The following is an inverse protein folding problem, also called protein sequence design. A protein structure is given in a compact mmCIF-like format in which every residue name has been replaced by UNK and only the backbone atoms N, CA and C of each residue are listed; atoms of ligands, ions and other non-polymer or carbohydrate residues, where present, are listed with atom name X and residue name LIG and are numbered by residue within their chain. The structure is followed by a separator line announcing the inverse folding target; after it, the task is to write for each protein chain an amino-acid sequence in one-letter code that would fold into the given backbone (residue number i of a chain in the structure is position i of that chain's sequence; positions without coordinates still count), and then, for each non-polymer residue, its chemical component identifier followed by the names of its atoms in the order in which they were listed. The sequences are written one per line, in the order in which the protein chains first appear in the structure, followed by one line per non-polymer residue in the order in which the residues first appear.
data_IF_771874114124
#
_entry.id   IF_771874114124
#
_cell.length_a   1.000
_cell.length_b   1.000
_cell.length_c   1.000
_cell.angle_alpha   90.00
_cell.angle_beta   90.00
_cell.angle_gamma   90.00
#
_symmetry.space_group_name_H-M   'P 1'
#
loop_
_entity.id
_entity.type
_entity.pdbx_description
1 polymer ?
2 non-polymer ?
3 water ?
#
# COMPACT_ATOMS: atom_id res chain seq x y z
N UNK A 19 3.35 -19.04 -6.67
CA UNK A 19 3.89 -17.98 -5.76
C UNK A 19 3.00 -16.74 -5.90
N UNK A 20 2.32 -16.34 -4.81
CA UNK A 20 1.44 -15.17 -4.80
C UNK A 20 2.11 -13.85 -5.20
N UNK A 21 1.36 -13.02 -5.91
CA UNK A 21 1.82 -11.72 -6.37
C UNK A 21 1.36 -10.66 -5.38
N UNK A 22 2.32 -10.09 -4.67
CA UNK A 22 2.02 -9.10 -3.67
C UNK A 22 2.51 -7.72 -4.05
N UNK A 23 1.57 -6.79 -4.06
CA UNK A 23 1.85 -5.41 -4.36
C UNK A 23 1.97 -4.70 -3.01
N UNK A 24 3.15 -4.13 -2.73
CA UNK A 24 3.39 -3.43 -1.48
C UNK A 24 3.44 -1.94 -1.80
N UNK A 25 2.78 -1.11 -0.99
CA UNK A 25 2.78 0.32 -1.29
C UNK A 25 3.12 1.16 -0.09
N UNK A 26 3.77 2.29 -0.35
CA UNK A 26 4.11 3.22 0.71
C UNK A 26 3.54 4.59 0.38
N UNK A 27 2.98 5.25 1.39
CA UNK A 27 2.47 6.61 1.23
C UNK A 27 3.27 7.48 2.20
N UNK A 28 2.99 8.78 2.21
CA UNK A 28 3.75 9.74 3.00
C UNK A 28 3.85 9.79 4.50
N UNK A 29 4.23 8.67 5.15
CA UNK A 29 4.39 8.65 6.60
C UNK A 29 5.89 8.47 6.89
N UNK A 30 6.36 8.92 8.05
CA UNK A 30 7.77 8.72 8.35
C UNK A 30 8.08 7.21 8.36
N UNK A 31 7.10 6.38 8.71
CA UNK A 31 7.30 4.92 8.76
C UNK A 31 7.71 4.32 7.42
N UNK A 32 7.63 5.10 6.35
CA UNK A 32 8.04 4.57 5.05
C UNK A 32 9.54 4.26 5.07
N UNK A 33 10.25 4.74 6.08
CA UNK A 33 11.68 4.46 6.15
C UNK A 33 11.89 2.95 6.34
N UNK A 34 10.85 2.27 6.81
CA UNK A 34 10.88 0.83 7.07
C UNK A 34 10.36 0.03 5.88
N UNK A 35 9.95 0.72 4.83
CA UNK A 35 9.37 0.02 3.69
C UNK A 35 10.31 -0.98 3.04
N UNK A 36 11.60 -0.66 2.93
CA UNK A 36 12.54 -1.60 2.34
C UNK A 36 12.55 -2.92 3.10
N UNK A 37 12.62 -2.83 4.43
CA UNK A 37 12.62 -4.02 5.26
C UNK A 37 11.31 -4.81 5.06
N UNK A 38 10.19 -4.10 4.99
CA UNK A 38 8.90 -4.76 4.77
C UNK A 38 8.94 -5.58 3.46
N UNK A 39 9.50 -5.01 2.40
CA UNK A 39 9.60 -5.73 1.15
C UNK A 39 10.43 -7.01 1.36
N UNK A 40 11.55 -6.88 2.06
CA UNK A 40 12.41 -8.04 2.33
C UNK A 40 11.63 -9.16 3.02
N UNK A 41 10.73 -8.81 3.94
CA UNK A 41 9.93 -9.83 4.64
C UNK A 41 9.07 -10.65 3.69
N UNK A 42 8.67 -10.05 2.58
CA UNK A 42 7.78 -10.73 1.63
C UNK A 42 8.44 -11.45 0.45
N UNK A 43 9.64 -11.03 0.07
CA UNK A 43 10.31 -11.58 -1.11
C UNK A 43 10.53 -13.08 -1.25
N UNK A 44 10.78 -13.77 -0.15
CA UNK A 44 10.98 -15.20 -0.30
C UNK A 44 9.65 -15.89 -0.59
N UNK A 45 8.62 -15.54 0.17
CA UNK A 45 7.31 -16.13 0.00
C UNK A 45 6.55 -15.67 -1.26
N UNK A 46 6.69 -14.41 -1.64
CA UNK A 46 5.93 -13.93 -2.78
C UNK A 46 6.72 -13.21 -3.82
N UNK A 47 6.07 -12.94 -4.94
CA UNK A 47 6.67 -12.14 -5.98
C UNK A 47 6.16 -10.76 -5.54
N UNK A 48 7.09 -9.83 -5.35
CA UNK A 48 6.80 -8.49 -4.86
C UNK A 48 7.09 -7.35 -5.83
N UNK A 49 6.15 -6.41 -5.92
CA UNK A 49 6.33 -5.20 -6.71
C UNK A 49 5.94 -4.09 -5.74
N UNK A 50 6.63 -2.96 -5.83
CA UNK A 50 6.38 -1.85 -4.93
C UNK A 50 5.85 -0.60 -5.65
N UNK A 51 4.94 0.09 -4.97
CA UNK A 51 4.33 1.34 -5.47
C UNK A 51 4.53 2.41 -4.39
N UNK A 52 5.03 3.58 -4.78
CA UNK A 52 5.23 4.65 -3.81
C UNK A 52 4.57 5.93 -4.27
N UNK A 53 4.17 6.77 -3.32
CA UNK A 53 3.59 8.06 -3.67
C UNK A 53 4.79 9.02 -3.67
N UNK A 54 4.61 10.21 -4.23
CA UNK A 54 5.71 11.18 -4.26
C UNK A 54 6.17 11.50 -2.83
N UNK A 55 5.22 11.77 -1.93
CA UNK A 55 5.58 12.10 -0.56
C UNK A 55 6.33 11.03 0.20
N UNK A 56 6.08 9.76 -0.13
CA UNK A 56 6.76 8.68 0.57
C UNK A 56 8.25 8.74 0.29
N UNK A 57 8.62 9.29 -0.86
CA UNK A 57 10.04 9.39 -1.23
C UNK A 57 10.85 10.32 -0.30
N UNK A 58 10.15 11.10 0.52
CA UNK A 58 10.85 11.97 1.49
C UNK A 58 11.45 11.10 2.61
N UNK A 59 10.81 9.95 2.86
CA UNK A 59 11.22 9.07 3.95
C UNK A 59 11.82 7.71 3.59
N UNK A 60 11.65 7.29 2.34
CA UNK A 60 12.15 6.00 1.89
C UNK A 60 13.50 6.09 1.15
N UNK A 61 14.42 5.18 1.46
CA UNK A 61 15.71 5.13 0.77
C UNK A 61 15.62 3.94 -0.16
N UNK A 62 15.68 4.19 -1.46
CA UNK A 62 15.57 3.12 -2.44
C UNK A 62 16.60 2.00 -2.29
N UNK A 63 17.77 2.34 -1.77
CA UNK A 63 18.80 1.33 -1.60
C UNK A 63 18.46 0.34 -0.48
N UNK A 64 17.42 0.61 0.31
CA UNK A 64 17.03 -0.31 1.39
C UNK A 64 16.12 -1.42 0.86
N UNK A 65 15.68 -1.29 -0.38
CA UNK A 65 14.81 -2.30 -0.95
C UNK A 65 15.56 -3.51 -1.51
N UNK A 66 14.88 -4.67 -1.58
CA UNK A 66 15.51 -5.88 -2.13
C UNK A 66 15.89 -5.54 -3.57
N UNK A 67 17.02 -6.04 -4.06
CA UNK A 67 17.43 -5.74 -5.45
C UNK A 67 16.41 -6.23 -6.49
N UNK A 68 15.76 -7.36 -6.21
CA UNK A 68 14.82 -7.97 -7.15
C UNK A 68 13.45 -7.27 -7.27
N UNK A 69 13.17 -6.32 -6.39
CA UNK A 69 11.89 -5.63 -6.41
C UNK A 69 11.82 -4.39 -7.28
N UNK A 70 10.93 -4.41 -8.27
CA UNK A 70 10.74 -3.26 -9.13
C UNK A 70 9.91 -2.23 -8.36
N UNK A 71 10.37 -0.98 -8.40
CA UNK A 71 9.71 0.13 -7.73
C UNK A 71 9.02 1.01 -8.76
N UNK A 72 7.72 1.21 -8.59
CA UNK A 72 6.95 2.03 -9.52
C UNK A 72 6.51 3.33 -8.87
N UNK A 73 6.63 4.43 -9.62
CA UNK A 73 6.24 5.75 -9.17
C UNK A 73 5.22 6.32 -10.16
N UNK A 74 4.73 7.51 -9.85
CA UNK A 74 3.76 8.15 -10.71
C UNK A 74 4.30 8.28 -12.12
N UNK A 75 5.58 8.62 -12.26
CA UNK A 75 6.14 8.79 -13.61
C UNK A 75 6.04 7.52 -14.46
N UNK A 76 6.13 6.36 -13.83
CA UNK A 76 6.03 5.10 -14.55
C UNK A 76 4.71 4.93 -15.33
N UNK A 77 3.68 5.64 -14.92
CA UNK A 77 2.42 5.57 -15.66
C UNK A 77 2.67 6.00 -17.11
N UNK A 78 3.55 6.97 -17.30
CA UNK A 78 3.81 7.46 -18.64
C UNK A 78 4.88 6.71 -19.43
N UNK A 79 5.61 5.82 -18.76
CA UNK A 79 6.62 5.00 -19.44
C UNK A 79 5.86 3.82 -20.09
N UNK A 80 4.78 3.39 -19.44
CA UNK A 80 3.96 2.29 -19.93
C UNK A 80 2.98 2.72 -21.02
N UNK A 81 2.42 3.92 -20.87
CA UNK A 81 1.44 4.41 -21.84
C UNK A 81 1.93 5.64 -22.59
N UNK A 82 1.73 5.64 -23.91
CA UNK A 82 2.16 6.75 -24.75
C UNK A 82 1.08 7.10 -25.78
N UNK A 83 0.34 6.09 -26.22
CA UNK A 83 -0.72 6.28 -27.19
C UNK A 83 -1.86 5.31 -26.91
N UNK A 84 -3.01 5.57 -27.52
CA UNK A 84 -4.18 4.72 -27.35
C UNK A 84 -3.81 3.27 -27.61
N UNK A 85 -4.39 2.38 -26.82
CA UNK A 85 -4.11 0.96 -26.99
C UNK A 85 -3.05 0.44 -26.04
N UNK A 86 -2.09 1.28 -25.68
CA UNK A 86 -1.03 0.86 -24.77
C UNK A 86 -1.58 0.48 -23.41
N UNK A 87 -0.82 -0.31 -22.64
CA UNK A 87 -1.25 -0.73 -21.30
C UNK A 87 -1.18 0.43 -20.31
N UNK A 88 -2.18 0.53 -19.44
CA UNK A 88 -2.18 1.59 -18.43
C UNK A 88 -1.64 0.91 -17.18
N UNK A 89 -0.53 1.42 -16.66
CA UNK A 89 0.12 0.78 -15.50
C UNK A 89 -0.77 0.52 -14.27
N UNK A 90 -1.58 1.47 -13.83
CA UNK A 90 -2.36 1.15 -12.64
C UNK A 90 -3.34 0.01 -12.89
N UNK A 91 -3.84 -0.11 -14.12
CA UNK A 91 -4.76 -1.20 -14.47
C UNK A 91 -3.98 -2.53 -14.51
N UNK A 92 -2.77 -2.52 -15.09
CA UNK A 92 -1.97 -3.75 -15.17
C UNK A 92 -1.52 -4.26 -13.79
N UNK A 93 -1.18 -3.33 -12.89
CA UNK A 93 -0.77 -3.75 -11.55
C UNK A 93 -1.98 -4.27 -10.77
N UNK A 94 -3.14 -3.65 -10.95
CA UNK A 94 -4.33 -4.11 -10.25
C UNK A 94 -4.70 -5.55 -10.68
N UNK A 95 -4.57 -5.85 -11.97
CA UNK A 95 -4.88 -7.18 -12.48
C UNK A 95 -3.81 -8.19 -12.04
N UNK A 96 -2.56 -7.76 -12.10
CA UNK A 96 -1.43 -8.60 -11.71
C UNK A 96 -1.46 -9.01 -10.23
N UNK A 97 -1.82 -8.09 -9.35
CA UNK A 97 -1.81 -8.37 -7.92
C UNK A 97 -2.83 -9.37 -7.38
N UNK A 98 -2.39 -10.24 -6.46
CA UNK A 98 -3.31 -11.16 -5.80
C UNK A 98 -3.75 -10.43 -4.54
N UNK A 99 -2.88 -9.55 -4.07
CA UNK A 99 -3.16 -8.77 -2.86
C UNK A 99 -2.39 -7.43 -2.86
N UNK A 100 -2.99 -6.42 -2.24
CA UNK A 100 -2.36 -5.11 -2.10
C UNK A 100 -2.21 -4.80 -0.62
N UNK A 101 -1.01 -4.38 -0.23
CA UNK A 101 -0.75 -4.02 1.15
C UNK A 101 -0.20 -2.60 1.14
N UNK A 102 -0.84 -1.70 1.89
CA UNK A 102 -0.40 -0.30 1.98
C UNK A 102 0.17 -0.13 3.38
N UNK A 103 1.49 0.00 3.46
CA UNK A 103 2.17 0.08 4.75
C UNK A 103 3.49 0.82 4.54
N UNK A 104 3.56 2.09 4.94
CA UNK A 104 2.50 2.88 5.57
C UNK A 104 1.38 3.48 4.76
N UNK A 105 0.23 3.60 5.43
CA UNK A 105 -0.95 4.28 4.90
C UNK A 105 -0.96 5.60 5.68
N UNK A 106 -0.83 6.70 4.98
CA UNK A 106 -0.86 8.01 5.63
C UNK A 106 -2.31 8.47 5.84
N UNK A 107 -2.51 9.48 6.68
CA UNK A 107 -3.84 10.02 6.93
C UNK A 107 -4.38 10.62 5.64
N UNK A 108 -3.50 11.21 4.83
CA UNK A 108 -3.96 11.81 3.58
C UNK A 108 -4.45 10.76 2.58
N UNK A 109 -3.67 9.69 2.41
CA UNK A 109 -4.08 8.66 1.46
C UNK A 109 -5.31 7.93 2.01
N UNK A 110 -5.38 7.78 3.33
CA UNK A 110 -6.54 7.16 3.94
C UNK A 110 -7.78 7.97 3.54
N UNK A 111 -7.66 9.29 3.63
CA UNK A 111 -8.76 10.18 3.28
C UNK A 111 -9.09 10.12 1.80
N UNK A 112 -8.07 10.04 0.94
CA UNK A 112 -8.33 9.96 -0.48
C UNK A 112 -8.99 8.65 -0.86
N UNK A 113 -8.61 7.57 -0.20
CA UNK A 113 -9.24 6.29 -0.47
C UNK A 113 -10.72 6.40 -0.09
N UNK A 114 -10.99 6.93 1.10
CA UNK A 114 -12.38 7.06 1.56
C UNK A 114 -13.15 8.02 0.65
N UNK A 115 -12.45 8.95 0.01
CA UNK A 115 -13.11 9.89 -0.88
C UNK A 115 -13.25 9.38 -2.32
N UNK A 116 -12.71 8.20 -2.60
CA UNK A 116 -12.78 7.64 -3.95
C UNK A 116 -11.98 8.47 -4.94
N UNK A 117 -10.97 9.17 -4.44
CA UNK A 117 -10.15 10.03 -5.31
C UNK A 117 -8.97 9.27 -5.91
N UNK A 118 -8.44 9.75 -7.03
CA UNK A 118 -7.28 9.12 -7.63
C UNK A 118 -6.50 10.10 -8.48
N UNK A 119 -5.38 10.56 -7.92
CA UNK A 119 -4.55 11.53 -8.62
C UNK A 119 -3.11 11.06 -8.71
N UNK A 120 -2.85 9.79 -8.40
CA UNK A 120 -1.50 9.26 -8.52
C UNK A 120 -1.58 7.74 -8.72
N UNK A 121 -0.46 7.09 -8.99
CA UNK A 121 -0.46 5.65 -9.25
C UNK A 121 -1.13 4.84 -8.15
N UNK A 122 -0.75 5.08 -6.91
CA UNK A 122 -1.33 4.32 -5.79
C UNK A 122 -2.85 4.47 -5.70
N UNK A 123 -3.33 5.71 -5.65
CA UNK A 123 -4.76 5.89 -5.53
C UNK A 123 -5.51 5.46 -6.78
N UNK A 124 -4.86 5.47 -7.96
CA UNK A 124 -5.55 5.00 -9.17
C UNK A 124 -5.76 3.46 -9.07
N UNK A 125 -4.74 2.75 -8.58
CA UNK A 125 -4.85 1.31 -8.42
C UNK A 125 -6.01 1.03 -7.46
N UNK A 126 -6.05 1.78 -6.37
CA UNK A 126 -7.11 1.56 -5.36
C UNK A 126 -8.50 1.90 -5.89
N UNK A 127 -8.62 2.98 -6.66
CA UNK A 127 -9.90 3.40 -7.23
C UNK A 127 -10.36 2.39 -8.29
N UNK A 128 -9.43 1.58 -8.80
CA UNK A 128 -9.77 0.56 -9.79
C UNK A 128 -9.93 -0.81 -9.10
N UNK A 129 -9.77 -0.83 -7.78
CA UNK A 129 -9.80 -2.10 -7.05
C UNK A 129 -11.12 -2.86 -7.06
N UNK A 130 -11.00 -4.18 -7.16
CA UNK A 130 -12.13 -5.11 -7.09
C UNK A 130 -11.92 -5.71 -5.70
N UNK A 131 -12.79 -5.38 -4.76
CA UNK A 131 -12.61 -5.87 -3.39
C UNK A 131 -12.77 -7.38 -3.15
N UNK A 132 -12.89 -8.15 -4.23
CA UNK A 132 -12.92 -9.60 -4.09
C UNK A 132 -11.46 -9.93 -3.76
N UNK A 133 -10.52 -9.07 -4.18
CA UNK A 133 -9.11 -9.30 -3.86
C UNK A 133 -8.78 -8.61 -2.54
N UNK A 134 -8.02 -9.29 -1.67
CA UNK A 134 -7.66 -8.71 -0.38
C UNK A 134 -6.80 -7.44 -0.44
N UNK A 135 -7.13 -6.48 0.41
CA UNK A 135 -6.39 -5.23 0.46
C UNK A 135 -6.17 -4.93 1.94
N UNK A 136 -4.91 -4.89 2.35
CA UNK A 136 -4.58 -4.63 3.75
C UNK A 136 -3.94 -3.26 3.90
N UNK A 137 -4.21 -2.60 5.02
CA UNK A 137 -3.60 -1.31 5.29
C UNK A 137 -3.02 -1.26 6.68
N UNK A 138 -1.85 -0.64 6.79
CA UNK A 138 -1.16 -0.46 8.07
C UNK A 138 -1.03 1.04 8.26
N UNK A 139 -2.00 1.69 8.93
CA UNK A 139 -1.90 3.14 9.12
C UNK A 139 -0.69 3.52 9.97
N UNK A 140 -0.12 4.68 9.64
CA UNK A 140 1.04 5.18 10.36
C UNK A 140 0.94 6.70 10.37
N UNK A 141 0.74 7.26 11.56
CA UNK A 141 0.59 8.70 11.71
C UNK A 141 0.83 9.10 13.17
N UNK A 142 1.10 10.38 13.38
CA UNK A 142 1.32 10.86 14.72
C UNK A 142 0.06 10.61 15.54
N UNK A 143 0.23 10.49 16.85
CA UNK A 143 -0.89 10.25 17.76
C UNK A 143 -2.02 11.27 17.60
N UNK A 144 -1.66 12.53 17.39
CA UNK A 144 -2.67 13.58 17.25
C UNK A 144 -3.56 13.31 16.04
N UNK A 145 -2.99 12.90 14.91
CA UNK A 145 -3.83 12.56 13.76
C UNK A 145 -4.59 11.26 14.03
N UNK A 146 -3.93 10.30 14.68
CA UNK A 146 -4.61 9.04 14.97
C UNK A 146 -5.88 9.27 15.82
N UNK A 147 -5.77 10.10 16.85
CA UNK A 147 -6.90 10.38 17.72
C UNK A 147 -7.95 11.32 17.13
N UNK A 148 -7.59 12.05 16.07
CA UNK A 148 -8.52 12.98 15.43
C UNK A 148 -9.71 12.18 14.89
N UNK A 149 -10.92 12.73 14.98
CA UNK A 149 -12.15 12.08 14.53
C UNK A 149 -12.21 11.48 13.13
N UNK A 150 -11.46 12.02 12.17
CA UNK A 150 -11.53 11.45 10.82
C UNK A 150 -10.89 10.07 10.71
N UNK A 151 -9.98 9.74 11.62
CA UNK A 151 -9.35 8.43 11.57
C UNK A 151 -10.40 7.33 11.73
N UNK A 152 -11.17 7.39 12.80
CA UNK A 152 -12.23 6.40 13.01
C UNK A 152 -13.23 6.45 11.86
N UNK A 153 -13.59 7.65 11.39
CA UNK A 153 -14.56 7.74 10.29
C UNK A 153 -14.08 7.10 8.99
N UNK A 154 -12.85 7.41 8.59
CA UNK A 154 -12.35 6.84 7.35
C UNK A 154 -12.06 5.34 7.51
N UNK A 155 -11.50 4.92 8.63
CA UNK A 155 -11.22 3.48 8.79
C UNK A 155 -12.50 2.68 8.78
N UNK A 156 -13.57 3.26 9.30
CA UNK A 156 -14.87 2.59 9.30
C UNK A 156 -15.30 2.42 7.85
N UNK A 157 -15.13 3.47 7.04
CA UNK A 157 -15.51 3.35 5.63
C UNK A 157 -14.69 2.27 4.92
N UNK A 158 -13.39 2.20 5.23
CA UNK A 158 -12.53 1.21 4.59
C UNK A 158 -12.96 -0.20 5.00
N UNK A 159 -13.33 -0.35 6.26
CA UNK A 159 -13.81 -1.65 6.76
C UNK A 159 -15.03 -2.10 5.96
N UNK A 160 -15.98 -1.20 5.74
CA UNK A 160 -17.19 -1.56 5.00
C UNK A 160 -16.91 -2.07 3.60
N UNK A 161 -15.85 -1.53 3.00
CA UNK A 161 -15.44 -1.92 1.66
C UNK A 161 -14.84 -3.31 1.67
N UNK A 162 -14.34 -3.74 2.82
CA UNK A 162 -13.75 -5.07 2.90
C UNK A 162 -12.26 -5.04 3.14
N UNK A 163 -11.69 -3.84 3.29
CA UNK A 163 -10.25 -3.67 3.53
C UNK A 163 -9.93 -4.20 4.93
N UNK A 164 -8.75 -4.77 5.09
CA UNK A 164 -8.34 -5.30 6.38
C UNK A 164 -7.33 -4.39 7.05
N UNK A 165 -7.69 -3.93 8.24
CA UNK A 165 -6.84 -3.05 9.01
C UNK A 165 -5.82 -3.81 9.86
N UNK A 166 -4.55 -3.40 9.75
CA UNK A 166 -3.50 -3.98 10.59
C UNK A 166 -3.25 -2.76 11.47
N UNK A 167 -3.81 -2.79 12.67
CA UNK A 167 -3.72 -1.72 13.66
C UNK A 167 -2.34 -1.23 14.05
N UNK A 168 -2.20 0.09 14.28
CA UNK A 168 -0.93 0.71 14.67
C UNK A 168 -0.61 0.31 16.11
N UNK A 169 0.61 0.59 16.54
CA UNK A 169 1.01 0.23 17.88
C UNK A 169 0.89 1.40 18.83
N UNK A 170 0.31 1.12 19.99
CA UNK A 170 0.10 2.12 21.02
C UNK A 170 1.36 2.31 21.85
N UNK A 180 0.10 6.25 20.27
CA UNK A 180 -0.69 5.49 19.28
C UNK A 180 -0.54 6.01 17.85
N UNK A 181 -0.78 5.13 16.88
CA UNK A 181 -0.66 5.52 15.47
C UNK A 181 0.66 5.09 14.82
N UNK A 182 1.61 4.57 15.59
CA UNK A 182 2.90 4.13 15.01
C UNK A 182 2.62 2.90 14.17
N UNK A 183 3.24 2.78 13.00
CA UNK A 183 2.96 1.64 12.15
C UNK A 183 3.20 0.25 12.78
N UNK A 184 2.34 -0.70 12.44
CA UNK A 184 2.50 -2.08 12.91
C UNK A 184 3.89 -2.53 12.45
N UNK A 185 4.49 -3.45 13.18
CA UNK A 185 5.82 -3.91 12.77
C UNK A 185 5.76 -4.74 11.49
N UNK A 186 6.78 -4.60 10.63
CA UNK A 186 6.81 -5.37 9.39
C UNK A 186 6.51 -6.86 9.59
N UNK A 187 7.05 -7.46 10.65
CA UNK A 187 6.80 -8.89 10.87
C UNK A 187 5.34 -9.20 11.07
N UNK A 188 4.61 -8.29 11.72
CA UNK A 188 3.18 -8.51 11.93
C UNK A 188 2.44 -8.31 10.61
N UNK A 189 2.85 -7.31 9.84
CA UNK A 189 2.16 -7.07 8.59
C UNK A 189 2.30 -8.32 7.72
N UNK A 190 3.52 -8.84 7.68
CA UNK A 190 3.82 -10.02 6.90
C UNK A 190 3.06 -11.26 7.38
N UNK A 191 3.11 -11.57 8.66
CA UNK A 191 2.41 -12.78 9.10
C UNK A 191 0.89 -12.66 8.92
N UNK A 192 0.34 -11.46 9.08
CA UNK A 192 -1.10 -11.26 8.91
C UNK A 192 -1.47 -11.59 7.48
N UNK A 193 -0.69 -11.09 6.51
CA UNK A 193 -1.02 -11.38 5.11
C UNK A 193 -0.79 -12.85 4.75
N UNK A 194 0.30 -13.40 5.25
CA UNK A 194 0.64 -14.79 4.97
C UNK A 194 -0.41 -15.77 5.53
N UNK A 195 -0.83 -15.55 6.77
CA UNK A 195 -1.82 -16.41 7.40
C UNK A 195 -3.12 -16.37 6.63
N UNK A 196 -3.52 -15.17 6.22
CA UNK A 196 -4.75 -15.04 5.45
C UNK A 196 -4.68 -15.85 4.16
N UNK A 197 -3.60 -15.65 3.40
CA UNK A 197 -3.44 -16.34 2.13
C UNK A 197 -3.52 -17.86 2.26
N UNK A 198 -2.75 -18.41 3.19
CA UNK A 198 -2.72 -19.85 3.43
C UNK A 198 -4.05 -20.42 3.90
N UNK A 199 -4.92 -19.57 4.43
CA UNK A 199 -6.23 -20.02 4.88
C UNK A 199 -7.21 -20.06 3.72
N UNK A 200 -6.88 -19.35 2.65
CA UNK A 200 -7.73 -19.28 1.47
C UNK A 200 -7.11 -20.07 0.32
X LIG B 1 1.35 11.93 7.59
X LIG B 1 0.98 10.72 8.12
X LIG B 1 -0.09 10.23 7.93
X LIG B 1 1.91 10.02 8.94
X LIG B 1 3.16 10.46 9.27
X LIG B 1 3.90 9.81 10.02
X LIG B 1 3.53 11.75 8.74
X LIG B 1 4.74 12.26 9.00
X LIG B 1 5.12 13.42 8.37
X LIG B 1 6.47 13.95 8.57
X LIG B 1 6.86 15.17 8.11
X LIG B 1 8.28 15.70 8.32
X LIG B 1 5.99 15.91 7.19
X LIG B 1 6.42 17.21 6.57
X LIG B 1 4.70 15.43 7.01
X LIG B 1 4.23 14.22 7.58
X LIG B 1 2.91 13.68 7.38
X LIG B 1 2.54 12.45 7.88
X LIG B 1 1.97 14.43 6.53
X LIG B 1 2.04 13.78 5.11
X LIG B 1 3.37 13.65 4.57
X LIG B 1 1.14 14.56 4.09
X LIG B 1 -0.26 14.50 4.50
X LIG B 1 1.26 14.12 2.62
X LIG B 1 0.52 15.01 1.76
X LIG B 1 0.79 12.71 2.32
X LIG B 1 1.11 12.34 0.97
X LIG B 1 0.60 10.94 0.38
X LIG B 1 -0.55 10.49 1.23
X LIG B 1 1.75 10.04 0.43
X LIG B 1 0.13 11.25 -1.07
#
# INVERSE_FOLDING_TARGET
MENGKRDRQDMEVNTTPRKPRVLLAASGSVAAIKFGNLCHCFTEWAEVRAVVTKSSLHFLDKLSLPQEVTLYTDEDEWSSWNKIGDPVLHIELRRWADVLVIAPLSANTLGKIAGGLCDNLLTCIIRAWDYTKPLFVAPAMNTLMWNNPFTERHLLSLDELGITLIPPIKKRLASGDYGNGAMAEPSLIYSTVRLFWESQAHQQTGGTS
FMN N1 C2 O2 N3 C4 O4 C4A N5 C5A C6 C7 C7M C8 C8M C9 C9A N10 C10 C1' C2' O2' C3' O3' C4' O4' C5' O5' P O1P O2P O3P
#
